data_IF_333695990285
#
_entry.id   IF_333695990285
#
_cell.length_a   1.000
_cell.length_b   1.000
_cell.length_c   1.000
_cell.angle_alpha   90.00
_cell.angle_beta   90.00
_cell.angle_gamma   90.00
#
_symmetry.space_group_name_H-M   'P 1'
#
loop_
_entity.id
_entity.type
_entity.pdbx_description
1 polymer ?
#
# COMPACT_ATOMS: atom_id res chain seq x y z
N UNK A 1 18.95 12.15 7.35
CA UNK A 1 17.53 11.90 7.33
C UNK A 1 16.43 11.65 6.40
N UNK A 2 16.94 12.99 5.42
CA UNK A 2 16.34 12.14 3.77
C UNK A 2 16.46 10.79 3.10
N UNK A 3 17.25 9.96 3.52
CA UNK A 3 17.05 8.85 2.57
C UNK A 3 16.63 7.81 3.30
N UNK A 4 15.83 7.49 5.04
CA UNK A 4 15.27 6.88 5.35
C UNK A 4 13.73 7.00 5.40
N UNK A 5 13.02 8.00 4.30
CA UNK A 5 12.06 8.31 3.90
C UNK A 5 11.84 7.95 2.61
N UNK A 6 12.79 7.67 1.18
CA UNK A 6 12.90 7.20 0.64
C UNK A 6 12.76 5.59 0.51
N UNK A 7 13.36 5.16 1.27
CA UNK A 7 13.92 3.42 1.55
C UNK A 7 12.26 3.15 2.07
N UNK A 8 11.89 3.73 3.17
CA UNK A 8 10.70 3.03 3.50
C UNK A 8 9.14 3.18 2.48
N UNK A 9 9.40 4.28 1.36
CA UNK A 9 8.83 4.21 0.19
C UNK A 9 8.88 3.04 -0.54
N UNK A 10 10.16 2.58 -0.93
CA UNK A 10 10.44 1.24 -1.65
C UNK A 10 9.94 0.26 -1.24
N UNK A 11 10.35 -0.32 0.50
CA UNK A 11 10.21 -0.88 0.94
C UNK A 11 8.59 -1.24 0.77
N UNK A 12 7.78 0.08 1.05
CA UNK A 12 6.24 -0.43 0.71
C UNK A 12 5.65 -0.81 -0.49
N UNK A 13 6.53 -0.46 -1.48
CA UNK A 13 6.38 -0.72 -3.21
C UNK A 13 6.61 -2.27 -3.23
N UNK A 14 7.55 -2.83 -3.05
CA UNK A 14 7.77 -4.29 -2.87
C UNK A 14 6.97 -4.97 -1.96
N UNK A 15 6.41 -4.23 -0.98
CA UNK A 15 5.79 -4.82 -0.06
C UNK A 15 4.33 -4.94 -0.71
N UNK A 16 3.79 -4.24 -2.02
CA UNK A 16 2.68 -3.92 -2.23
C UNK A 16 2.64 -5.06 -3.82
N UNK A 17 3.51 -5.96 -4.46
CA UNK A 17 3.76 -6.92 -4.99
C UNK A 17 3.67 -8.48 -4.17
N UNK A 18 4.36 -8.49 -3.17
CA UNK A 18 3.85 -9.77 -2.18
C UNK A 18 2.25 -9.71 -1.70
N UNK A 19 2.09 -8.31 -0.96
CA UNK A 19 1.53 -8.53 -0.61
C UNK A 19 0.20 -6.79 0.25
N UNK A 20 -0.10 -6.52 -0.91
CA UNK A 20 -0.59 -4.85 -1.12
C UNK A 20 -1.69 -4.71 0.38
N UNK A 21 -2.86 -5.74 1.09
CA UNK A 21 -3.32 -5.14 2.40
C UNK A 21 -2.04 -4.75 3.28
N UNK A 22 -0.88 -5.25 2.91
CA UNK A 22 -0.34 -5.04 4.31
C UNK A 22 0.88 -3.88 4.11
N UNK A 23 1.19 -3.59 2.42
CA UNK A 23 1.48 -2.03 2.32
C UNK A 23 0.49 -0.98 2.97
N UNK A 24 -0.83 -1.78 2.76
CA UNK A 24 -1.69 0.19 2.82
C UNK A 24 -1.83 -0.49 4.35
N UNK A 25 -1.26 -1.05 5.35
CA UNK A 25 -1.72 -1.16 6.48
C UNK A 25 -0.41 -0.55 7.07
N UNK A 26 0.49 -0.97 6.51
CA UNK A 26 1.88 -0.29 7.39
C UNK A 26 1.70 1.63 6.55
N UNK A 27 1.06 1.75 5.67
CA UNK A 27 1.47 3.27 5.31
C UNK A 27 0.00 4.20 5.85
N UNK A 28 -1.20 3.27 6.16
CA UNK A 28 -2.21 4.22 6.57
C UNK A 28 -3.13 3.85 7.95
N UNK A 29 -1.81 2.72 8.51
CA UNK A 29 -2.56 2.35 9.48
C UNK A 29 -4.27 1.25 9.37
N UNK A 30 -4.85 0.93 10.67
CA UNK A 30 -5.81 -0.06 10.33
C UNK A 30 -7.30 1.11 9.86
N UNK A 31 -7.12 1.55 8.49
CA UNK A 31 -8.27 2.25 8.40
C UNK A 31 -9.15 1.52 7.12
N UNK A 32 -10.23 2.25 6.34
CA UNK A 32 -11.01 1.68 5.79
C UNK A 32 -10.54 1.13 3.91
N UNK A 33 -9.25 1.41 3.98
CA UNK A 33 -8.28 1.76 2.76
C UNK A 33 -7.61 0.51 2.78
N UNK A 34 -7.19 0.17 3.78
CA UNK A 34 -7.18 -1.82 4.58
C UNK A 34 -8.11 -2.63 4.02
N UNK A 35 -9.45 -2.44 4.15
CA UNK A 35 -10.32 -2.62 3.36
C UNK A 35 -10.68 -3.30 2.44
N UNK A 36 -10.37 -2.32 2.06
CA UNK A 36 -10.66 -1.75 0.18
C UNK A 36 -9.47 -2.63 -0.37
N UNK A 37 -8.25 -2.52 0.38
CA UNK A 37 -7.40 -3.29 -0.32
C UNK A 37 -7.30 -5.09 0.17
N UNK A 38 -7.96 -5.33 0.84
CA UNK A 38 -8.19 -6.91 1.08
C UNK A 38 -9.61 -7.05 0.38
N UNK A 39 -10.52 -6.37 -0.01
CA UNK A 39 -11.61 -6.73 -1.18
C UNK A 39 -11.00 -6.56 -2.86
N UNK A 40 -10.18 -5.79 -2.85
CA UNK A 40 -9.31 -6.15 -4.15
C UNK A 40 -8.76 -7.36 -4.31
N UNK A 41 -7.90 -7.51 -3.47
CA UNK A 41 -6.98 -9.22 -3.19
C UNK A 41 -7.82 -9.95 -3.47
N UNK A 42 -9.31 -10.20 -3.31
CA UNK A 42 -10.08 -10.79 -2.78
C UNK A 42 -10.53 -11.81 -4.56
N UNK A 43 -11.02 -10.02 -5.40
CA UNK A 43 -10.95 -10.13 -6.44
C UNK A 43 -9.98 -10.59 -7.17
N UNK A 44 -8.54 -10.35 -6.78
CA UNK A 44 -7.52 -10.77 -7.66
C UNK A 44 -6.31 -10.74 -7.48
N UNK A 45 -5.25 -10.62 -7.38
CA UNK A 45 -3.96 -10.13 -6.57
C UNK A 45 -3.68 -8.88 -7.63
N UNK A 46 -3.70 -8.94 -8.97
CA UNK A 46 -3.68 -8.22 -9.88
C UNK A 46 -4.34 -6.89 -9.34
N UNK A 47 -5.63 -6.29 -9.26
CA UNK A 47 -6.37 -5.43 -8.87
C UNK A 47 -5.80 -5.18 -7.53
N UNK A 48 -5.51 -5.91 -6.42
CA UNK A 48 -4.95 -5.82 -5.25
C UNK A 48 -3.50 -5.29 -5.43
N UNK A 49 -2.44 -5.01 -6.47
CA UNK A 49 -1.29 -4.90 -6.62
C UNK A 49 -1.86 -2.91 -7.01
N UNK A 50 -2.84 -2.99 -8.23
CA UNK A 50 -2.80 -1.62 -8.91
C UNK A 50 -3.29 -0.61 -7.37
N UNK A 51 -4.30 -0.89 -6.93
CA UNK A 51 -5.14 -0.50 -5.23
C UNK A 51 -4.09 -0.10 -4.48
N UNK A 52 -2.81 -0.91 -3.98
CA UNK A 52 -2.13 -0.98 -2.91
C UNK A 52 -1.02 0.42 -4.08
N UNK A 53 -0.18 0.20 -4.83
CA UNK A 53 0.51 1.05 -5.14
C UNK A 53 -0.21 2.94 -5.19
N UNK A 54 -1.52 2.78 -5.72
CA UNK A 54 -2.03 3.87 -5.71
C UNK A 54 -2.52 4.88 -4.57
N UNK A 55 -2.78 3.74 -2.79
CA UNK A 55 -2.88 4.05 -1.86
C UNK A 55 -1.14 4.97 -1.55
N UNK A 56 -0.20 3.50 -1.65
CA UNK A 56 1.47 4.37 -0.82
C UNK A 56 1.50 5.30 -1.41
N UNK A 57 1.27 5.20 -2.91
CA UNK A 57 1.68 6.65 -4.14
C UNK A 57 1.07 8.34 -3.69
N UNK A 58 0.15 7.79 -3.35
CA UNK A 58 -0.89 9.12 -2.91
C UNK A 58 -0.34 9.90 -1.52
N UNK A 59 0.17 11.16 -1.82
CA UNK A 59 0.35 11.60 -0.33
C UNK A 59 -0.58 12.33 0.42
N UNK A 60 -0.22 11.66 1.63
CA UNK A 60 -1.49 11.64 2.46
C UNK A 60 -2.00 13.22 3.23
N UNK A 61 -1.34 13.87 2.66
CA UNK A 61 -1.80 15.69 2.77
C UNK A 61 -2.59 16.48 1.79
N UNK A 62 -3.81 15.42 1.80
CA UNK A 62 -5.23 15.90 1.03
C UNK A 62 -6.43 15.50 1.98
#
# INVERSE_FOLDING_TARGET
MADYGAMKKLLLIVLCFILPPLAVFFHEGLTRKVLWAILWQLLGHVPGIIYGILVVTKDPAK
#
